data_IF_602103105135
#
_entry.id   IF_602103105135
#
_cell.length_a   1.000
_cell.length_b   1.000
_cell.length_c   1.000
_cell.angle_alpha   90.00
_cell.angle_beta   90.00
_cell.angle_gamma   90.00
#
_symmetry.space_group_name_H-M   'P 1'
#
loop_
_entity.id
_entity.type
_entity.pdbx_description
1 polymer ?
#
# COMPACT_ATOMS: atom_id res chain seq x y z
N UNK A 1 3.11 -15.81 2.02
CA UNK A 1 3.42 -16.77 1.66
C UNK A 1 4.70 -16.58 2.09
N UNK A 2 5.47 -17.93 1.82
CA UNK A 2 6.20 -18.62 2.68
C UNK A 2 8.44 -18.25 1.58
N UNK A 3 8.76 -17.62 2.21
CA UNK A 3 9.90 -17.11 1.93
C UNK A 3 10.98 -17.82 2.72
N UNK A 4 12.01 -18.97 2.29
CA UNK A 4 13.42 -19.26 2.94
C UNK A 4 12.31 -20.28 4.26
N UNK A 5 11.39 -20.86 4.03
CA UNK A 5 10.62 -21.68 5.06
C UNK A 5 9.76 -20.96 6.44
N UNK A 6 10.11 -19.68 5.79
CA UNK A 6 9.14 -18.51 6.77
C UNK A 6 7.81 -17.97 6.43
N UNK A 7 6.77 -17.73 6.80
CA UNK A 7 5.85 -17.36 6.26
C UNK A 7 6.02 -15.77 6.28
N UNK A 8 5.50 -14.90 5.53
CA UNK A 8 5.72 -13.30 5.52
C UNK A 8 4.14 -12.96 4.58
N UNK A 9 4.15 -11.72 4.99
CA UNK A 9 3.48 -10.71 4.46
C UNK A 9 3.62 -10.20 3.21
N UNK A 10 2.75 -9.96 1.64
CA UNK A 10 3.12 -9.60 0.66
C UNK A 10 2.14 -8.37 0.56
N UNK A 11 2.93 -7.32 0.85
CA UNK A 11 2.46 -5.90 0.19
C UNK A 11 2.98 -5.65 -1.03
N UNK A 12 1.63 -5.87 -2.24
CA UNK A 12 1.74 -5.35 -4.10
C UNK A 12 1.20 -4.56 -3.88
N UNK A 13 1.87 -3.68 -4.85
CA UNK A 13 1.24 -2.47 -5.41
C UNK A 13 0.91 -2.46 -6.63
N UNK A 14 -0.09 -2.75 -7.45
CA UNK A 14 -0.77 -2.54 -8.78
C UNK A 14 -1.10 -1.56 -9.60
N UNK A 15 -0.97 -1.15 -10.28
CA UNK A 15 -1.32 -0.02 -11.52
C UNK A 15 -2.58 -0.46 -11.94
N UNK A 16 -3.14 0.06 -12.54
CA UNK A 16 -4.61 0.79 -12.95
C UNK A 16 -5.00 -1.11 -14.17
N UNK A 17 -3.29 -1.58 -15.02
CA UNK A 17 -3.53 -1.94 -16.09
C UNK A 17 -3.27 -3.43 -15.37
N UNK A 18 -2.69 -3.88 -13.99
CA UNK A 18 -2.54 -5.00 -13.77
C UNK A 18 -0.61 -5.60 -13.42
N UNK A 19 -0.24 -4.31 -13.91
CA UNK A 19 1.09 -4.52 -13.95
C UNK A 19 1.45 -3.84 -12.67
N UNK A 20 2.58 -4.74 -11.80
CA UNK A 20 3.04 -4.54 -10.62
C UNK A 20 4.44 -3.46 -10.65
N UNK A 21 3.45 -2.60 -9.83
CA UNK A 21 4.53 -1.76 -9.39
C UNK A 21 5.60 -1.54 -8.41
N UNK A 22 5.29 -2.06 -7.34
CA UNK A 22 6.19 -2.58 -6.31
C UNK A 22 6.05 -3.27 -5.35
N UNK A 23 6.75 -4.15 -4.64
CA UNK A 23 6.30 -5.02 -3.70
C UNK A 23 7.58 -5.41 -2.33
N UNK A 24 6.95 -5.72 -1.46
CA UNK A 24 7.46 -5.75 0.13
C UNK A 24 6.95 -6.54 1.25
N UNK A 25 7.70 -7.38 1.38
CA UNK A 25 7.50 -8.28 2.81
C UNK A 25 7.95 -8.04 3.91
N UNK A 26 7.08 -8.55 4.69
CA UNK A 26 7.14 -8.28 6.06
C UNK A 26 7.03 -9.37 7.05
N UNK A 27 7.53 -9.90 8.08
CA UNK A 27 6.76 -11.22 8.86
C UNK A 27 5.64 -10.80 9.38
N UNK A 28 4.96 -9.61 9.78
CA UNK A 28 3.89 -9.69 10.57
C UNK A 28 2.70 -8.19 9.69
N UNK A 29 1.96 -8.19 10.07
CA UNK A 29 0.54 -7.49 9.51
C UNK A 29 0.48 -6.77 10.82
N UNK A 30 0.81 -5.32 10.16
CA UNK A 30 0.41 -4.12 11.07
C UNK A 30 0.92 -3.06 10.26
N UNK A 31 0.19 -1.82 11.05
CA UNK A 31 0.53 -0.31 10.66
C UNK A 31 1.62 0.03 9.84
N UNK A 32 2.75 -0.18 11.21
CA UNK A 32 4.26 0.03 10.40
C UNK A 32 4.78 -0.22 9.44
N UNK A 33 4.42 -1.86 9.15
CA UNK A 33 4.62 -2.67 7.68
C UNK A 33 3.98 -1.75 6.59
N UNK A 34 2.64 -1.57 6.97
CA UNK A 34 1.73 -0.30 5.81
C UNK A 34 2.48 0.75 5.31
N UNK A 35 2.97 1.44 6.37
CA UNK A 35 3.65 2.82 6.32
C UNK A 35 4.65 2.91 5.79
N UNK A 36 5.66 2.00 5.84
CA UNK A 36 6.67 1.82 5.29
C UNK A 36 6.58 1.33 3.85
N UNK A 37 5.80 0.74 3.53
CA UNK A 37 5.61 -0.05 2.23
C UNK A 37 4.97 1.46 1.26
N UNK A 38 3.92 1.69 1.89
CA UNK A 38 3.38 2.54 1.24
C UNK A 38 4.03 4.50 1.39
N UNK A 39 4.92 5.02 2.34
CA UNK A 39 5.67 5.56 2.38
C UNK A 39 6.95 5.63 1.36
N UNK A 40 7.62 4.21 1.18
CA UNK A 40 8.28 4.50 -0.12
C UNK A 40 7.95 4.31 -1.50
N UNK A 41 6.44 3.68 -2.12
CA UNK A 41 5.75 3.90 -3.23
C UNK A 41 5.90 5.28 -3.38
N UNK A 42 5.03 6.07 -2.21
CA UNK A 42 4.64 7.72 -2.89
C UNK A 42 6.08 8.50 -2.79
N UNK A 43 7.20 7.93 -2.17
CA UNK A 43 8.41 8.95 -2.45
C UNK A 43 8.93 8.38 -3.66
N UNK A 44 8.63 7.18 -4.14
CA UNK A 44 9.95 7.14 -5.29
C UNK A 44 8.05 6.90 -6.49
N UNK A 45 7.33 8.04 -6.04
CA UNK A 45 6.28 8.06 -7.40
C UNK A 45 6.88 9.58 -7.54
N UNK A 46 6.73 9.83 -8.91
CA UNK A 46 7.13 11.45 -9.14
C UNK A 46 5.22 11.98 -8.49
N UNK A 47 5.57 13.42 -8.04
CA UNK A 47 4.44 14.17 -7.41
C UNK A 47 3.45 14.16 -8.87
N UNK A 48 3.11 14.16 -9.69
CA UNK A 48 2.11 14.20 -11.05
C UNK A 48 1.59 13.07 -11.22
N UNK A 49 2.35 11.89 -10.92
CA UNK A 49 1.81 10.18 -10.82
C UNK A 49 1.02 9.94 -10.13
N UNK A 50 1.10 10.69 -8.66
CA UNK A 50 0.55 10.04 -7.25
C UNK A 50 -1.06 10.25 -7.61
N UNK A 51 -1.77 8.63 -6.99
CA UNK A 51 -3.54 8.25 -7.82
C UNK A 51 -3.84 9.30 -7.21
N UNK A 52 -4.98 9.75 -7.72
CA UNK A 52 -6.43 10.40 -6.72
C UNK A 52 -6.87 9.55 -6.00
N UNK A 53 -6.46 8.03 -6.00
CA UNK A 53 -7.47 6.94 -5.29
C UNK A 53 -6.14 5.99 -5.29
N UNK A 54 -6.39 5.45 -4.02
CA UNK A 54 -5.68 3.94 -3.38
C UNK A 54 -6.73 3.25 -3.15
N UNK A 55 -6.82 1.63 -3.84
CA UNK A 55 -7.64 0.93 -3.78
C UNK A 55 -7.23 -0.09 -2.32
N UNK A 56 -7.21 -0.41 -1.39
CA UNK A 56 -6.80 -1.32 -0.38
C UNK A 56 -7.51 -2.70 -0.06
N UNK A 57 -7.15 -3.57 0.61
CA UNK A 57 -7.84 -4.48 0.97
C UNK A 57 -8.84 -3.66 2.51
N UNK A 58 -9.75 -4.32 3.18
CA UNK A 58 -10.59 -3.76 4.21
C UNK A 58 -9.35 -4.06 5.37
N UNK A 59 -8.40 -3.82 5.44
CA UNK A 59 -7.41 -4.19 7.04
C UNK A 59 -7.20 -2.90 6.86
N UNK A 60 -7.61 -2.50 8.58
CA UNK A 60 -7.52 -0.97 9.58
C UNK A 60 -6.06 -0.69 9.06
N UNK A 61 -5.26 -1.53 8.91
CA UNK A 61 -3.40 -0.77 9.21
C UNK A 61 -3.43 -0.12 7.89
N UNK A 62 -4.35 -0.41 6.59
CA UNK A 62 -3.68 0.47 5.85
C UNK A 62 -4.35 2.13 5.68
N UNK A 63 -5.59 2.65 6.30
CA UNK A 63 -6.10 3.29 6.68
C UNK A 63 -5.22 4.08 7.78
N UNK A 64 -4.97 3.33 8.71
CA UNK A 64 -3.95 4.04 9.90
C UNK A 64 -2.51 4.03 9.14
N UNK A 65 -2.15 3.80 8.28
CA UNK A 65 -1.05 4.15 7.70
C UNK A 65 -1.11 5.57 6.91
N UNK A 66 -1.77 5.54 6.01
CA UNK A 66 -2.31 6.85 5.02
C UNK A 66 -2.62 7.75 5.62
N UNK A 67 -3.56 7.68 7.22
CA UNK A 67 -3.44 8.85 8.12
C UNK A 67 -2.54 9.96 8.41
N UNK A 68 -1.27 8.85 8.65
CA UNK A 68 0.13 9.13 9.20
C UNK A 68 0.69 9.87 8.45
N UNK A 69 1.16 8.50 6.98
CA UNK A 69 1.42 9.79 5.62
C UNK A 69 0.93 10.74 5.42
N UNK A 70 -0.28 11.37 5.16
CA UNK A 70 -0.96 12.44 5.30
C UNK A 70 -0.92 13.92 5.75
N UNK A 71 -0.29 13.52 7.46
CA UNK A 71 -0.05 13.76 8.42
C UNK A 71 0.74 14.27 8.03
N UNK A 72 1.96 13.59 8.06
CA UNK A 72 3.44 14.33 7.67
C UNK A 72 3.89 14.87 6.67
N UNK A 73 2.82 14.95 5.50
CA UNK A 73 2.98 15.68 4.29
C UNK A 73 3.81 14.82 3.55
N UNK A 74 3.62 13.63 3.39
CA UNK A 74 4.43 12.47 2.47
C UNK A 74 3.13 11.81 1.57
N UNK A 75 1.74 12.00 1.92
CA UNK A 75 0.92 11.78 1.25
C UNK A 75 0.05 12.84 0.71
N UNK A 76 -0.25 13.55 -0.13
CA UNK A 76 -1.52 14.47 -0.81
C UNK A 76 -2.59 14.21 -0.04
N UNK A 77 -2.99 15.71 0.22
CA UNK A 77 -4.56 15.49 0.86
C UNK A 77 -5.49 14.61 0.08
N UNK A 78 -5.77 15.33 -1.12
CA UNK A 78 -6.62 14.88 -1.86
C UNK A 78 -6.26 13.45 -2.92
N UNK A 79 -5.70 12.60 -1.83
CA UNK A 79 -5.44 11.15 -2.18
C UNK A 79 -6.84 10.29 -1.52
N UNK A 80 -7.77 9.77 -2.67
CA UNK A 80 -8.37 9.31 -1.81
C UNK A 80 -8.38 7.88 -1.60
N UNK A 81 -8.53 7.30 -0.18
CA UNK A 81 -8.23 6.09 0.38
C UNK A 81 -10.13 4.67 0.05
N UNK A 82 -10.15 4.04 -0.85
CA UNK A 82 -11.30 2.88 -0.69
C UNK A 82 -10.70 1.97 -0.35
N UNK A 83 -11.91 1.26 0.51
CA UNK A 83 -11.37 -0.07 1.11
C UNK A 83 -12.20 -1.22 0.22
N UNK A 84 -11.68 -2.14 -0.50
CA UNK A 84 -12.76 -3.31 -1.60
C UNK A 84 -12.10 -4.28 -1.17
N UNK A 85 -13.22 -5.03 -0.96
CA UNK A 85 -12.90 -6.24 -0.53
C UNK A 85 -12.55 -6.85 -2.10
N UNK A 86 -11.99 -8.25 -2.21
CA UNK A 86 -11.91 -8.85 -3.37
C UNK A 86 -11.32 -8.46 -4.74
N UNK A 87 -10.93 -6.93 -4.50
CA UNK A 87 -10.49 -6.09 -6.24
C UNK A 87 -8.84 -6.49 -6.34
N UNK A 88 -8.38 -6.40 -5.15
CA UNK A 88 -7.06 -6.41 -4.94
C UNK A 88 -6.28 -7.47 -5.12
N UNK A 89 -7.14 -9.07 -5.46
CA UNK A 89 -6.47 -10.25 -5.09
C UNK A 89 -6.45 -10.94 -6.65
N UNK A 90 -6.85 -10.37 -7.31
CA UNK A 90 -6.57 -10.77 -9.00
C UNK A 90 -5.07 -11.35 -9.21
N UNK A 91 -4.82 -12.28 -8.63
CA UNK A 91 -3.38 -13.14 -9.25
C UNK A 91 -3.75 -13.30 -10.74
#
# INVERSE_FOLDING_TARGET
MKVNERWAYLYRAVDSGGCTIDFYLFSRHHTKAAYRFMGKLLNNTKRLQIPRLINTDKAPTYGRALALLKREGKCPQHVHHRQIQYRNNII
#
